data_IF_823802788143
#
_entry.id   IF_823802788143
#
_cell.length_a   1.000
_cell.length_b   1.000
_cell.length_c   1.000
_cell.angle_alpha   90.00
_cell.angle_beta   90.00
_cell.angle_gamma   90.00
#
_symmetry.space_group_name_H-M   'P 1'
#
loop_
_entity.id
_entity.type
_entity.pdbx_description
1 polymer ?
#
# COMPACT_ATOMS: atom_id res chain seq x y z
N UNK A 1 -10.39 -75.71 -36.74
CA UNK A 1 -11.37 -74.54 -36.62
C UNK A 1 -10.44 -73.37 -35.61
N UNK A 2 -9.82 -72.54 -36.27
CA UNK A 2 -8.89 -71.13 -36.01
C UNK A 2 -10.32 -70.22 -35.42
N UNK A 3 -10.26 -69.99 -34.17
CA UNK A 3 -11.41 -69.00 -33.48
C UNK A 3 -10.40 -67.34 -33.97
N UNK A 4 -11.76 -66.83 -34.88
CA UNK A 4 -10.98 -65.53 -35.15
C UNK A 4 -11.11 -64.85 -33.64
N UNK A 5 -10.38 -63.72 -33.30
CA UNK A 5 -10.71 -63.15 -31.91
C UNK A 5 -10.88 -61.47 -32.97
N UNK A 6 -12.10 -61.25 -32.51
CA UNK A 6 -12.34 -59.87 -33.01
C UNK A 6 -12.33 -58.84 -32.18
N UNK A 7 -11.07 -58.03 -32.62
CA UNK A 7 -10.78 -57.37 -31.43
C UNK A 7 -11.63 -55.78 -31.71
N UNK A 8 -12.65 -55.64 -30.58
CA UNK A 8 -13.79 -54.58 -30.26
C UNK A 8 -12.85 -52.82 -30.79
N UNK A 9 -13.32 -51.90 -30.61
CA UNK A 9 -12.82 -50.96 -31.57
C UNK A 9 -12.96 -49.84 -30.18
N UNK A 10 -11.58 -49.80 -30.63
CA UNK A 10 -11.41 -48.75 -29.10
C UNK A 10 -11.19 -47.08 -29.57
N UNK A 11 -12.64 -46.99 -28.79
CA UNK A 11 -13.66 -45.85 -28.67
C UNK A 11 -12.86 -44.53 -27.69
N UNK A 12 -12.11 -43.62 -28.56
CA UNK A 12 -12.18 -42.36 -28.11
C UNK A 12 -11.52 -41.71 -26.86
N UNK A 13 -10.54 -42.03 -26.95
CA UNK A 13 -9.54 -41.22 -25.83
C UNK A 13 -9.36 -40.09 -25.58
N UNK A 14 -9.08 -39.20 -27.10
CA UNK A 14 -8.54 -38.22 -27.36
C UNK A 14 -9.77 -37.01 -27.36
N UNK A 15 -11.26 -37.55 -27.60
CA UNK A 15 -12.24 -36.40 -27.37
C UNK A 15 -12.44 -36.07 -25.68
N UNK A 16 -11.73 -36.47 -24.88
CA UNK A 16 -11.71 -36.35 -23.84
C UNK A 16 -10.94 -35.48 -22.82
N UNK A 17 -9.71 -35.69 -23.74
CA UNK A 17 -8.63 -34.81 -23.05
C UNK A 17 -8.50 -33.30 -23.81
N UNK A 18 -9.51 -33.37 -24.51
CA UNK A 18 -9.24 -32.00 -25.30
C UNK A 18 -10.61 -31.29 -24.64
N UNK A 19 -11.64 -31.69 -23.96
CA UNK A 19 -12.28 -30.93 -22.78
C UNK A 19 -11.88 -30.69 -21.54
N UNK A 20 -10.97 -31.92 -21.21
CA UNK A 20 -10.15 -31.28 -20.22
C UNK A 20 -9.25 -30.40 -20.85
N UNK A 21 -8.13 -30.20 -21.46
CA UNK A 21 -7.68 -29.21 -21.43
C UNK A 21 -8.60 -27.48 -21.65
N UNK A 22 -9.45 -27.82 -22.60
CA UNK A 22 -10.61 -26.69 -22.66
C UNK A 22 -11.02 -26.04 -21.32
N UNK A 23 -11.46 -26.65 -20.36
CA UNK A 23 -11.68 -26.50 -19.16
C UNK A 23 -10.45 -25.75 -18.47
N UNK A 24 -9.47 -26.45 -18.54
CA UNK A 24 -8.02 -25.53 -17.87
C UNK A 24 -7.52 -24.70 -18.36
N UNK A 25 -7.99 -24.38 -20.19
CA UNK A 25 -7.58 -23.05 -20.29
C UNK A 25 -8.58 -22.09 -20.19
N UNK A 26 -9.70 -22.50 -20.03
CA UNK A 26 -10.93 -21.40 -19.71
C UNK A 26 -10.62 -21.27 -18.23
N UNK A 27 -10.32 -22.06 -17.40
CA UNK A 27 -10.50 -21.39 -16.23
C UNK A 27 -9.48 -20.72 -15.99
N UNK A 28 -8.06 -21.15 -16.66
CA UNK A 28 -6.86 -20.39 -16.60
C UNK A 28 -7.25 -18.85 -17.04
N UNK A 29 -7.82 -18.32 -17.76
CA UNK A 29 -8.53 -17.37 -18.69
C UNK A 29 -9.13 -16.66 -17.53
N UNK A 30 -10.05 -17.21 -16.99
CA UNK A 30 -10.69 -16.50 -15.61
C UNK A 30 -10.09 -15.94 -14.26
N UNK A 31 -9.01 -16.96 -14.17
CA UNK A 31 -8.23 -16.39 -13.18
C UNK A 31 -7.66 -15.38 -13.74
N UNK A 32 -6.84 -15.35 -14.60
CA UNK A 32 -5.70 -14.11 -15.37
C UNK A 32 -6.94 -12.79 -15.52
N UNK A 33 -8.63 -13.08 -15.49
CA UNK A 33 -9.56 -11.61 -15.43
C UNK A 33 -9.30 -11.26 -14.20
N UNK A 34 -9.98 -12.44 -13.09
CA UNK A 34 -9.90 -11.70 -11.94
C UNK A 34 -8.73 -11.20 -11.39
N UNK A 35 -7.16 -11.67 -11.76
CA UNK A 35 -6.70 -11.59 -10.74
C UNK A 35 -5.90 -9.89 -11.59
N UNK A 36 -6.32 -9.60 -13.10
CA UNK A 36 -6.23 -8.25 -13.28
C UNK A 36 -7.17 -7.32 -13.29
N UNK A 37 -8.43 -8.15 -13.03
CA UNK A 37 -9.40 -6.82 -12.13
C UNK A 37 -9.52 -6.37 -10.91
N UNK A 38 -8.52 -7.20 -10.15
CA UNK A 38 -8.28 -6.57 -8.85
C UNK A 38 -7.30 -5.97 -8.97
N UNK A 39 -5.89 -6.17 -9.57
CA UNK A 39 -4.90 -5.35 -9.98
C UNK A 39 -5.34 -3.81 -10.07
N UNK A 40 -6.38 -3.72 -11.00
CA UNK A 40 -6.68 -2.41 -11.41
C UNK A 40 -7.40 -1.59 -10.43
N UNK A 41 -8.24 -2.61 -10.11
CA UNK A 41 -9.33 -1.88 -9.12
C UNK A 41 -8.79 -2.00 -7.53
N UNK A 42 -7.65 -2.28 -7.52
CA UNK A 42 -6.86 -1.77 -5.34
C UNK A 42 -7.14 -0.53 -5.82
N UNK A 43 -7.67 0.00 -4.88
CA UNK A 43 -8.09 1.42 -3.87
C UNK A 43 -6.12 1.27 -3.41
N UNK A 44 -5.68 2.62 -3.63
CA UNK A 44 -4.81 3.59 -2.86
C UNK A 44 -5.12 3.61 -1.62
N UNK A 45 -3.97 2.94 -0.60
CA UNK A 45 -4.07 2.92 0.66
C UNK A 45 -3.00 4.03 1.21
N UNK A 46 -3.47 4.41 2.66
CA UNK A 46 -2.25 4.91 3.53
C UNK A 46 -2.71 4.29 4.88
N UNK A 47 -2.12 3.97 5.53
CA UNK A 47 -2.05 3.08 6.82
C UNK A 47 -0.75 4.14 7.79
N UNK A 48 -1.55 4.64 8.93
CA UNK A 48 -0.61 5.37 9.78
C UNK A 48 -0.31 5.23 11.56
N UNK A 49 1.13 4.37 11.48
CA UNK A 49 1.25 3.85 12.50
C UNK A 49 1.82 5.17 13.53
N UNK A 50 1.95 4.69 15.01
CA UNK A 50 2.52 5.86 15.83
C UNK A 50 3.45 5.08 16.58
N UNK A 51 4.61 5.12 16.74
CA UNK A 51 5.51 4.11 17.70
C UNK A 51 5.29 2.79 17.01
N UNK A 52 5.02 2.23 16.02
CA UNK A 52 4.68 0.70 15.42
C UNK A 52 3.53 0.77 15.92
N UNK A 53 2.72 1.14 16.41
CA UNK A 53 1.09 0.66 16.78
C UNK A 53 0.04 1.42 15.61
N UNK A 54 -0.74 0.39 15.62
CA UNK A 54 -1.67 1.21 14.59
C UNK A 54 -2.60 2.38 15.22
N UNK A 55 -2.89 3.01 14.70
CA UNK A 55 -3.67 4.53 15.24
C UNK A 55 -4.97 3.96 14.61
N UNK A 56 -6.07 3.46 15.68
CA UNK A 56 -7.31 2.71 15.36
C UNK A 56 -8.52 4.12 15.59
N UNK A 57 -8.98 4.17 14.90
CA UNK A 57 -10.29 4.88 15.19
C UNK A 57 -10.02 6.55 15.28
N UNK A 58 -8.82 6.75 14.37
CA UNK A 58 -8.23 8.55 14.20
C UNK A 58 -8.77 9.34 13.64
N UNK A 59 -10.23 10.34 13.95
CA UNK A 59 -10.28 11.56 13.18
C UNK A 59 -9.20 11.52 12.09
N UNK A 60 -9.27 11.71 11.00
CA UNK A 60 -8.37 12.68 10.26
C UNK A 60 -9.89 13.62 9.02
N UNK A 61 -8.95 14.44 8.45
CA UNK A 61 -10.09 15.40 7.73
C UNK A 61 -9.33 15.07 6.67
N UNK A 62 -10.52 15.21 5.43
CA UNK A 62 -10.28 15.50 4.11
C UNK A 62 -9.49 16.35 3.68
N UNK A 63 -8.47 16.36 2.52
CA UNK A 63 -7.69 17.73 2.54
C UNK A 63 -8.54 18.55 1.44
N UNK A 64 -9.47 17.85 0.96
CA UNK A 64 -10.62 18.53 -0.43
C UNK A 64 -11.47 19.24 0.42
N UNK A 65 -11.97 18.27 1.24
CA UNK A 65 -13.28 18.66 1.37
C UNK A 65 -13.83 18.72 3.05
N UNK A 66 -12.42 18.95 3.73
CA UNK A 66 -13.00 19.02 5.05
C UNK A 66 -13.49 17.86 5.49
N UNK A 67 -13.97 16.58 5.19
CA UNK A 67 -15.04 15.82 5.83
C UNK A 67 -14.45 15.02 6.55
N UNK A 68 -14.84 14.65 7.99
CA UNK A 68 -14.27 13.67 8.80
C UNK A 68 -14.52 12.31 8.31
N UNK A 69 -13.10 11.42 8.18
CA UNK A 69 -12.97 10.58 8.15
C UNK A 69 -12.06 9.57 9.16
N UNK A 70 -12.78 8.58 9.69
CA UNK A 70 -12.08 7.67 10.60
C UNK A 70 -10.94 6.66 10.11
N UNK A 71 -9.87 6.17 10.62
CA UNK A 71 -8.99 4.87 10.49
C UNK A 71 -9.82 3.75 10.75
N UNK A 72 -9.59 2.37 10.41
CA UNK A 72 -9.93 1.44 10.90
C UNK A 72 -9.03 0.87 11.46
N UNK A 73 -9.30 -0.50 12.03
CA UNK A 73 -8.41 -1.06 13.21
C UNK A 73 -6.91 -1.24 13.07
N UNK A 74 -7.09 -1.37 11.63
CA UNK A 74 -5.21 -1.52 11.39
C UNK A 74 -4.62 -0.17 11.30
N UNK A 75 -5.31 1.16 11.54
CA UNK A 75 -4.56 2.20 11.41
C UNK A 75 -4.96 2.38 10.02
N UNK A 76 -5.59 1.87 8.76
CA UNK A 76 -5.64 2.32 7.62
C UNK A 76 -6.89 2.88 6.86
N UNK A 77 -6.78 3.95 5.92
CA UNK A 77 -7.57 4.80 5.15
C UNK A 77 -7.51 4.42 3.80
N UNK A 78 -8.63 4.19 3.11
CA UNK A 78 -8.82 3.96 1.71
C UNK A 78 -8.86 5.64 0.68
N UNK A 79 -8.22 5.41 -0.41
CA UNK A 79 -8.81 6.17 -1.18
C UNK A 79 -10.08 6.14 -1.17
N UNK A 80 -11.33 7.16 -0.91
CA UNK A 80 -12.27 7.30 -1.48
C UNK A 80 -12.56 8.24 -2.92
N UNK A 81 -12.69 7.72 -4.04
CA UNK A 81 -13.00 8.63 -5.01
C UNK A 81 -11.62 8.29 -5.96
N UNK A 82 -11.38 9.42 -6.86
CA UNK A 82 -10.87 9.42 -8.19
C UNK A 82 -9.46 10.49 -6.86
N UNK A 83 -8.16 10.63 -7.35
CA UNK A 83 -7.10 11.13 -6.91
C UNK A 83 -7.11 12.80 -7.20
N UNK A 84 -8.07 13.27 -8.13
CA UNK A 84 -7.65 14.26 -8.68
C UNK A 84 -9.34 15.27 -7.70
N UNK A 85 -9.76 14.71 -6.92
CA UNK A 85 -10.80 15.04 -5.99
C UNK A 85 -10.53 14.46 -4.44
N UNK A 86 -9.51 13.37 -4.09
CA UNK A 86 -9.04 13.22 -2.70
C UNK A 86 -7.34 13.16 -3.04
N UNK A 87 -6.74 13.78 -2.64
CA UNK A 87 -5.30 14.04 -2.90
C UNK A 87 -4.48 12.99 -1.36
N UNK A 88 -5.72 13.70 -0.17
CA UNK A 88 -4.76 13.30 0.65
C UNK A 88 -5.62 13.59 2.10
N UNK A 89 -5.32 13.27 3.44
CA UNK A 89 -5.72 13.90 4.50
C UNK A 89 -5.06 14.78 5.59
N UNK A 90 -5.70 15.03 6.56
CA UNK A 90 -5.02 16.03 7.71
C UNK A 90 -5.02 15.10 8.34
N UNK A 91 -3.83 15.03 9.28
CA UNK A 91 -4.32 14.17 10.86
C UNK A 91 -3.91 15.48 11.58
N UNK A 92 -4.64 15.85 12.64
CA UNK A 92 -4.53 16.71 13.83
C UNK A 92 -4.02 15.78 14.81
N UNK A 93 -2.49 16.52 15.34
CA UNK A 93 -1.59 15.59 16.34
C UNK A 93 -2.26 16.37 17.87
N UNK A 94 -2.08 15.59 19.24
CA UNK A 94 -2.24 15.74 19.83
C UNK A 94 -1.51 17.33 20.68
N UNK A 95 -0.71 17.45 19.78
CA UNK A 95 0.06 19.01 20.74
C UNK A 95 -0.84 20.19 19.37
N UNK A 96 -1.59 19.60 18.64
CA UNK A 96 -2.33 20.92 17.88
C UNK A 96 -1.32 21.37 16.62
N UNK A 97 -0.69 20.70 16.54
CA UNK A 97 0.31 20.55 14.73
C UNK A 97 -1.07 20.01 13.82
N UNK A 98 -0.99 20.29 13.02
CA UNK A 98 -1.30 18.73 11.76
C UNK A 98 -0.40 18.83 10.52
N UNK A 99 -0.50 17.38 10.45
CA UNK A 99 0.30 16.59 9.24
C UNK A 99 -0.67 16.32 8.21
N UNK A 100 -0.20 17.17 7.20
CA UNK A 100 -0.57 16.32 5.54
C UNK A 100 0.00 15.28 4.91
N UNK A 101 -0.82 14.04 4.76
CA UNK A 101 -0.67 12.82 4.52
C UNK A 101 -1.33 12.61 3.17
N UNK A 102 -0.52 12.57 2.03
CA UNK A 102 -1.04 12.46 0.42
C UNK A 102 -0.95 11.35 0.13
N UNK A 103 -2.03 10.29 -0.11
CA UNK A 103 -2.47 8.97 -1.08
C UNK A 103 -1.21 8.76 -1.81
N UNK A 104 -0.87 7.53 -1.90
CA UNK A 104 -0.27 7.23 -3.38
C UNK A 104 -0.81 7.32 -4.64
N UNK A 105 -0.31 7.19 -5.81
CA UNK A 105 -0.99 8.01 -6.96
C UNK A 105 -1.81 5.50 -6.96
N UNK A 106 -0.64 4.92 -6.81
CA UNK A 106 -0.88 3.67 -6.68
C UNK A 106 0.17 2.82 -5.73
N UNK A 107 -0.65 2.04 -4.84
CA UNK A 107 -0.28 0.74 -4.17
C UNK A 107 -0.59 1.33 -2.41
N UNK A 108 0.34 0.95 -1.62
CA UNK A 108 -0.09 1.36 -0.54
C UNK A 108 0.95 2.14 -0.01
N UNK A 109 0.66 3.13 1.15
CA UNK A 109 1.90 4.65 1.71
C UNK A 109 1.48 4.00 3.06
N UNK A 110 2.72 3.57 3.80
CA UNK A 110 2.75 3.43 5.77
C UNK A 110 3.53 4.88 6.05
N UNK A 111 3.25 5.21 6.66
CA UNK A 111 3.75 6.38 7.19
C UNK A 111 3.70 6.49 8.97
N UNK A 112 4.76 5.90 9.70
CA UNK A 112 4.94 5.90 10.68
C UNK A 112 5.56 7.11 11.40
N UNK A 113 4.34 7.46 12.30
CA UNK A 113 4.54 9.20 13.23
C UNK A 113 5.40 8.38 14.33
N UNK A 114 6.71 9.13 14.63
CA UNK A 114 7.54 9.11 15.44
C UNK A 114 7.91 10.40 16.64
N UNK A 115 6.67 11.02 16.93
CA UNK A 115 7.55 12.61 17.84
C UNK A 115 7.31 13.36 16.54
N UNK A 116 8.53 13.89 16.43
CA UNK A 116 9.28 14.79 15.67
C UNK A 116 9.73 14.37 14.29
N UNK A 117 9.85 13.13 14.13
CA UNK A 117 10.50 12.15 12.93
C UNK A 117 9.27 11.27 12.53
N UNK A 118 9.21 10.53 11.38
CA UNK A 118 8.24 9.88 10.80
C UNK A 118 8.85 9.41 9.46
N UNK A 119 8.70 8.03 9.19
CA UNK A 119 9.42 7.52 8.04
C UNK A 119 7.54 6.78 7.21
N UNK A 120 8.15 7.08 5.91
CA UNK A 120 7.21 7.22 4.70
C UNK A 120 7.33 5.98 4.32
N UNK A 121 6.78 4.80 4.15
CA UNK A 121 7.12 3.50 3.19
C UNK A 121 5.75 3.48 2.16
N UNK A 122 6.29 3.25 0.32
CA UNK A 122 5.49 3.58 -0.60
C UNK A 122 5.28 2.16 -1.17
N UNK A 123 4.81 1.19 -1.26
CA UNK A 123 5.02 -0.18 -1.32
C UNK A 123 4.09 -0.25 -3.03
N UNK A 124 4.88 -0.17 -4.43
CA UNK A 124 4.06 -0.08 -5.68
C UNK A 124 4.14 -1.50 -5.93
N UNK A 125 2.57 -2.20 -5.93
CA UNK A 125 2.68 -3.23 -6.78
C UNK A 125 2.18 -3.17 -7.95
N UNK A 126 2.72 -4.86 -8.84
CA UNK A 126 2.20 -4.97 -10.21
C UNK A 126 1.79 -6.57 -9.99
N UNK A 127 0.70 -6.54 -10.99
CA UNK A 127 0.08 -8.05 -10.92
C UNK A 127 -0.23 -9.02 -9.62
N UNK A 128 0.20 -7.75 -8.38
CA UNK A 128 -0.19 -8.68 -6.90
C UNK A 128 1.34 -9.16 -6.08
N UNK A 129 1.99 -8.72 -7.19
CA UNK A 129 3.69 -8.94 -6.25
C UNK A 129 4.39 -7.37 -6.31
N UNK A 130 5.05 -6.82 -5.00
CA UNK A 130 5.70 -5.73 -5.04
C UNK A 130 6.92 -5.64 -5.72
N UNK A 131 6.60 -4.30 -6.62
CA UNK A 131 7.53 -4.22 -7.54
C UNK A 131 8.14 -3.35 -7.54
N UNK A 132 8.14 -2.50 -6.51
CA UNK A 132 9.32 -1.19 -5.82
C UNK A 132 8.53 -0.72 -4.34
N UNK A 133 9.60 -1.08 -3.32
CA UNK A 133 9.59 -0.28 -2.16
C UNK A 133 10.13 1.42 -1.86
N UNK A 134 9.64 2.21 -2.08
CA UNK A 134 10.73 3.52 -1.44
C UNK A 134 10.16 4.08 -0.35
N UNK A 135 11.40 4.08 0.34
CA UNK A 135 11.52 4.82 1.88
C UNK A 135 11.57 6.60 2.23
N UNK A 136 11.14 6.96 2.69
CA UNK A 136 11.47 8.86 2.61
C UNK A 136 11.42 9.11 4.36
N UNK A 137 12.48 9.67 4.73
CA UNK A 137 12.60 10.18 6.32
C UNK A 137 12.55 11.51 6.47
N UNK A 138 11.07 11.72 7.27
CA UNK A 138 11.03 13.20 7.07
C UNK A 138 11.30 13.54 8.71
N UNK A 139 12.02 14.97 8.92
CA UNK A 139 12.16 15.61 9.88
C UNK A 139 11.27 17.01 10.37
N UNK A 140 10.90 16.90 11.74
CA UNK A 140 10.36 18.32 11.94
C UNK A 140 11.48 19.25 12.73
N UNK A 141 11.79 20.59 12.61
CA UNK A 141 13.21 21.24 13.38
C UNK A 141 12.00 22.19 13.78
N UNK A 142 13.01 22.76 14.96
CA UNK A 142 12.48 23.99 15.39
C UNK A 142 13.07 25.45 14.99
N UNK A 143 12.79 26.32 15.15
CA UNK A 143 12.99 27.69 14.86
C UNK A 143 15.08 27.81 15.33
N UNK A 144 15.15 27.34 16.79
CA UNK A 144 16.46 27.43 17.10
C UNK A 144 17.38 26.38 16.55
N UNK A 145 16.96 24.95 16.19
CA UNK A 145 18.04 24.17 15.32
C UNK A 145 18.00 24.81 14.26
N UNK A 146 17.66 25.19 13.29
CA UNK A 146 17.13 26.06 11.80
C UNK A 146 18.18 27.33 11.76
N UNK A 147 18.07 27.89 12.78
CA UNK A 147 19.68 29.09 13.75
C UNK A 147 21.11 28.33 13.96
N UNK A 148 20.77 27.30 14.77
CA UNK A 148 21.63 26.76 14.78
C UNK A 148 22.91 25.72 13.46
N UNK A 149 21.47 25.49 12.56
CA UNK A 149 21.93 24.74 11.03
C UNK A 149 22.40 26.49 10.85
N UNK A 150 22.07 27.52 10.53
CA UNK A 150 22.13 28.52 9.54
C UNK A 150 23.34 29.06 10.44
N UNK A 151 23.90 29.39 11.42
CA UNK A 151 24.85 29.54 12.02
C UNK A 151 26.35 28.75 11.87
N UNK A 152 25.78 27.41 11.48
CA UNK A 152 27.00 26.11 11.68
C UNK A 152 27.36 25.64 12.59
N UNK A 153 26.77 25.51 13.41
CA UNK A 153 26.80 24.92 14.78
C UNK A 153 26.72 23.65 14.93
N UNK A 154 25.68 23.70 13.94
CA UNK A 154 25.56 22.31 14.42
C UNK A 154 25.53 22.03 12.42
N UNK A 155 25.71 20.23 11.86
CA UNK A 155 25.13 19.93 10.65
C UNK A 155 23.41 19.27 10.47
N UNK A 156 23.67 19.13 9.55
CA UNK A 156 21.96 18.71 9.16
C UNK A 156 21.99 17.25 9.52
N UNK A 157 23.35 16.67 9.62
CA UNK A 157 23.65 14.97 10.00
C UNK A 157 23.66 14.91 11.35
N UNK A 158 24.11 15.94 12.38
CA UNK A 158 24.07 15.86 13.48
C UNK A 158 22.88 16.53 14.03
N UNK A 159 21.88 16.98 13.65
CA UNK A 159 20.74 17.61 13.84
C UNK A 159 19.52 16.06 13.64
N UNK A 160 19.45 15.20 12.26
CA UNK A 160 18.51 14.18 12.12
C UNK A 160 18.90 13.18 13.11
N UNK A 161 20.26 13.16 13.27
CA UNK A 161 20.82 11.87 14.52
C UNK A 161 19.83 12.39 16.22
N UNK A 162 20.62 13.32 15.97
CA UNK A 162 19.77 14.19 17.41
C UNK A 162 18.70 13.93 17.53
N UNK A 163 17.44 14.35 16.69
CA UNK A 163 16.32 13.46 16.15
C UNK A 163 15.60 12.07 16.33
N UNK A 164 16.74 11.60 15.65
CA UNK A 164 16.26 9.99 15.83
C UNK A 164 16.52 9.45 17.43
N UNK A 165 17.25 9.79 17.75
CA UNK A 165 17.76 9.63 19.23
C UNK A 165 16.84 9.99 20.62
N UNK A 166 16.40 11.07 20.05
CA UNK A 166 15.23 11.60 20.76
C UNK A 166 13.51 10.80 21.12
N UNK A 167 13.50 10.26 19.52
CA UNK A 167 12.53 9.73 19.27
C UNK A 167 12.47 7.76 19.42
N UNK A 168 13.56 7.65 19.56
CA UNK A 168 13.99 5.34 20.00
C UNK A 168 13.49 5.52 21.24
#
# INVERSE_FOLDING_TARGET
>A
MKTMDVNPPQKNTTRSRWKLFAVVVVSCLIACIVAVYHHVNRRPSLTIPRDGKPMASVTVNDLQTFANRSTNSSGTIYLDGPLDRQQGVFLSEPDGSSRMLMFPEQGDLVVDLRGRYSISTTMHYDLGFIKSTSQSEQFSTTQQEVEQLRRGEITMEQLEQKIRDENR
#
